data_IF_232354788276
#
_entry.id   IF_232354788276
#
_cell.length_a   1.000
_cell.length_b   1.000
_cell.length_c   1.000
_cell.angle_alpha   90.00
_cell.angle_beta   90.00
_cell.angle_gamma   90.00
#
_symmetry.space_group_name_H-M   'P 1'
#
loop_
_entity.id
_entity.type
_entity.pdbx_description
1 polymer ?
#
# COMPACT_ATOMS: atom_id res chain seq x y z
N UNK A 1 47.70 48.23 -20.69
CA UNK A 1 46.71 47.35 -20.95
C UNK A 1 46.39 46.38 -18.93
N UNK A 2 46.19 46.90 -18.63
CA UNK A 2 46.04 46.47 -17.16
C UNK A 2 44.65 46.98 -16.49
N UNK A 3 44.08 47.88 -17.08
CA UNK A 3 42.35 48.68 -16.69
C UNK A 3 41.43 48.08 -17.70
N UNK A 4 41.97 47.25 -18.78
CA UNK A 4 40.88 46.64 -20.13
C UNK A 4 40.30 45.97 -19.33
N UNK A 5 41.13 44.62 -18.58
CA UNK A 5 40.24 43.33 -18.32
C UNK A 5 39.59 43.42 -16.76
N UNK A 6 39.98 44.56 -16.70
CA UNK A 6 38.83 44.37 -15.01
C UNK A 6 37.24 44.73 -15.67
N UNK A 7 37.01 45.63 -16.45
CA UNK A 7 35.76 45.68 -16.98
C UNK A 7 35.27 45.00 -17.97
N UNK A 8 35.50 44.05 -18.67
CA UNK A 8 34.92 42.82 -18.93
C UNK A 8 34.23 41.50 -17.85
N UNK A 9 35.02 41.66 -16.93
CA UNK A 9 34.90 40.72 -15.54
C UNK A 9 33.44 41.53 -14.66
N UNK A 10 33.41 42.41 -14.75
CA UNK A 10 32.35 43.64 -14.22
C UNK A 10 30.93 42.97 -15.10
N UNK A 11 31.21 43.37 -16.45
CA UNK A 11 29.68 43.64 -17.27
C UNK A 11 29.33 42.01 -17.63
N UNK A 12 30.05 40.79 -17.12
CA UNK A 12 29.56 39.47 -17.71
C UNK A 12 28.28 38.66 -16.68
N UNK A 13 29.12 39.69 -15.16
CA UNK A 13 28.18 39.13 -14.04
C UNK A 13 27.04 39.38 -13.68
N UNK A 14 26.24 40.30 -14.35
CA UNK A 14 24.95 40.96 -14.60
C UNK A 14 23.82 40.39 -15.23
N UNK A 15 24.20 39.41 -16.12
CA UNK A 15 23.26 38.62 -17.46
C UNK A 15 23.25 37.23 -17.16
N UNK A 16 23.26 36.78 -15.84
CA UNK A 16 22.83 35.43 -15.47
C UNK A 16 21.76 36.32 -14.23
N UNK A 17 21.05 37.21 -14.71
CA UNK A 17 18.98 36.80 -14.39
C UNK A 17 18.72 35.65 -15.07
N UNK A 18 19.43 34.04 -14.74
CA UNK A 18 18.35 33.25 -14.90
C UNK A 18 17.08 33.67 -14.28
N UNK A 19 16.18 33.73 -14.82
CA UNK A 19 14.95 33.67 -14.79
C UNK A 19 14.88 32.15 -14.74
N UNK A 20 15.28 31.52 -13.19
CA UNK A 20 14.86 30.47 -12.67
C UNK A 20 13.52 30.41 -12.87
N UNK A 21 12.97 30.15 -13.82
CA UNK A 21 11.87 29.40 -14.34
C UNK A 21 11.53 28.63 -12.83
N UNK A 22 11.29 28.62 -11.95
CA UNK A 22 10.50 27.73 -10.96
C UNK A 22 10.48 26.71 -12.00
N UNK A 23 10.52 25.28 -12.64
CA UNK A 23 9.71 24.52 -12.54
C UNK A 23 8.64 24.61 -11.71
N UNK A 24 7.49 24.93 -11.89
CA UNK A 24 6.33 24.58 -11.12
C UNK A 24 6.40 23.06 -12.14
N UNK A 25 6.65 22.45 -11.41
CA UNK A 25 6.67 21.27 -10.92
C UNK A 25 4.99 21.39 -10.78
N UNK A 26 4.24 21.36 -11.98
CA UNK A 26 2.28 21.01 -11.94
C UNK A 26 2.61 19.74 -11.18
N UNK A 27 3.33 19.09 -9.93
CA UNK A 27 3.49 17.83 -9.76
C UNK A 27 2.01 17.33 -9.52
N UNK A 28 1.40 16.42 -10.20
CA UNK A 28 0.41 15.44 -10.34
C UNK A 28 -1.05 16.00 -9.45
N UNK A 29 -1.25 17.38 -10.16
CA UNK A 29 -2.05 18.41 -9.86
C UNK A 29 -3.11 18.59 -10.70
N UNK A 30 -4.75 17.90 -10.38
CA UNK A 30 -5.27 18.04 -11.24
C UNK A 30 -6.86 18.22 -10.38
N UNK A 31 -7.98 18.76 -11.24
CA UNK A 31 -9.15 18.90 -10.91
C UNK A 31 -9.98 18.00 -11.14
N UNK A 32 -11.27 17.20 -10.75
CA UNK A 32 -12.04 16.43 -11.22
C UNK A 32 -13.26 16.89 -11.11
N UNK A 33 -14.13 17.45 -12.07
CA UNK A 33 -14.84 18.34 -12.05
C UNK A 33 -16.28 17.71 -12.30
N UNK A 34 -17.52 18.24 -11.55
CA UNK A 34 -18.89 18.06 -12.48
C UNK A 34 -19.11 16.77 -12.27
N UNK A 35 -18.14 15.88 -11.12
CA UNK A 35 -19.05 14.37 -10.92
C UNK A 35 -19.79 13.96 -10.18
N UNK A 36 -20.50 13.02 -9.99
CA UNK A 36 -21.47 12.67 -8.81
C UNK A 36 -20.48 11.55 -7.98
N UNK A 37 -20.27 11.90 -6.96
CA UNK A 37 -19.18 11.20 -6.14
C UNK A 37 -20.27 10.12 -4.87
N UNK A 38 -20.19 9.15 -4.92
CA UNK A 38 -20.03 8.18 -3.96
C UNK A 38 -19.77 7.77 -2.87
N UNK A 39 -20.31 8.32 -1.95
CA UNK A 39 -19.60 8.76 -0.57
C UNK A 39 -20.27 7.70 0.45
N UNK A 40 -19.45 6.85 0.64
CA UNK A 40 -19.67 5.31 0.99
C UNK A 40 -19.33 5.54 2.52
N UNK A 41 -19.05 6.70 2.98
CA UNK A 41 -19.38 6.49 4.72
C UNK A 41 -20.43 7.11 4.99
N UNK A 42 -20.66 7.69 4.50
CA UNK A 42 -22.14 8.16 4.56
C UNK A 42 -23.60 7.79 3.68
N UNK A 43 -23.32 6.81 2.94
CA UNK A 43 -23.89 6.07 1.98
C UNK A 43 -25.27 7.12 1.18
N UNK A 44 -24.07 8.29 0.74
CA UNK A 44 -25.02 9.13 -0.09
C UNK A 44 -24.44 9.32 -1.27
N UNK A 45 -25.28 10.23 -2.82
CA UNK A 45 -24.43 10.56 -3.55
C UNK A 45 -24.80 12.43 -3.53
N UNK A 46 -23.01 12.65 -3.66
CA UNK A 46 -22.77 14.09 -3.67
C UNK A 46 -22.89 14.47 -5.27
N UNK A 47 -23.96 15.41 -5.68
CA UNK A 47 -23.72 15.80 -7.51
C UNK A 47 -22.88 16.83 -7.35
N UNK A 48 -22.93 17.41 -8.44
CA UNK A 48 -21.62 18.40 -8.90
C UNK A 48 -20.88 19.15 -8.05
N UNK A 49 -20.00 17.72 -7.96
CA UNK A 49 -18.54 18.04 -7.00
C UNK A 49 -17.71 17.92 -8.20
N UNK A 50 -16.61 18.65 -7.04
CA UNK A 50 -15.17 19.09 -7.81
C UNK A 50 -14.31 18.25 -6.64
N UNK A 51 -13.49 17.69 -7.36
CA UNK A 51 -12.49 16.70 -6.57
C UNK A 51 -10.96 17.70 -6.55
N UNK A 52 -9.86 18.31 -5.69
CA UNK A 52 -8.44 19.13 -6.48
C UNK A 52 -7.68 18.03 -5.63
N UNK A 53 -7.13 17.26 -6.81
CA UNK A 53 -6.22 16.34 -6.51
C UNK A 53 -4.27 17.63 -6.56
N UNK A 54 -3.75 17.45 -5.39
CA UNK A 54 -2.56 18.12 -5.70
C UNK A 54 -1.55 16.81 -4.35
N UNK A 55 -0.24 17.51 -5.94
CA UNK A 55 1.20 16.10 -4.94
C UNK A 55 0.56 14.27 -4.57
N UNK A 56 -0.24 13.73 -5.40
CA UNK A 56 -0.99 12.66 -5.31
C UNK A 56 -1.68 12.54 -3.91
N UNK A 57 -2.45 13.58 -3.78
CA UNK A 57 -3.31 13.34 -2.50
C UNK A 57 -4.62 14.61 -3.03
N UNK A 58 -5.52 13.97 -2.02
CA UNK A 58 -6.80 14.63 -2.61
C UNK A 58 -6.90 15.80 -1.26
N UNK A 59 -6.85 16.83 -2.04
CA UNK A 59 -6.31 18.67 -1.48
C UNK A 59 -8.08 18.64 -0.89
N UNK A 60 -8.96 18.70 -1.61
CA UNK A 60 -10.48 18.80 -1.42
C UNK A 60 -11.31 18.61 -2.31
N UNK A 61 -12.65 18.35 -1.61
CA UNK A 61 -13.97 17.77 -2.05
C UNK A 61 -14.84 19.07 -2.02
N UNK A 62 -15.34 19.68 -3.06
CA UNK A 62 -16.18 20.75 -2.69
C UNK A 62 -17.20 20.60 -4.12
N UNK A 63 -18.54 21.34 -3.60
CA UNK A 63 -19.49 21.52 -4.55
C UNK A 63 -18.67 22.43 -6.11
N UNK A 64 -19.27 22.14 -7.14
CA UNK A 64 -18.33 23.02 -8.35
C UNK A 64 -18.52 24.66 -8.06
N UNK A 65 -19.36 24.90 -8.11
CA UNK A 65 -20.20 26.09 -7.55
C UNK A 65 -19.08 27.08 -6.55
N UNK A 66 -18.65 25.92 -5.53
CA UNK A 66 -17.91 26.85 -4.21
C UNK A 66 -16.16 26.77 -4.31
N UNK A 67 -16.13 26.06 -5.75
CA UNK A 67 -14.68 26.10 -5.78
C UNK A 67 -13.82 27.05 -6.66
N UNK A 68 -12.81 27.68 -6.73
CA UNK A 68 -11.78 28.28 -7.52
C UNK A 68 -10.78 27.69 -7.67
N UNK A 69 -10.14 27.46 -9.28
CA UNK A 69 -9.06 26.94 -9.50
C UNK A 69 -8.20 27.32 -10.54
N UNK A 70 -6.81 27.16 -10.05
CA UNK A 70 -6.01 28.08 -10.83
C UNK A 70 -6.17 28.21 -12.02
N UNK A 71 -5.70 28.65 -13.10
CA UNK A 71 -6.17 28.67 -14.43
C UNK A 71 -5.25 27.76 -15.19
N UNK A 72 -3.81 27.40 -14.53
CA UNK A 72 -3.01 26.50 -15.38
C UNK A 72 -3.38 24.51 -14.78
N UNK A 73 -4.32 24.37 -13.70
CA UNK A 73 -4.94 23.49 -13.06
C UNK A 73 -4.97 22.40 -14.49
N UNK A 74 -4.40 21.30 -14.43
CA UNK A 74 -5.27 20.02 -15.19
C UNK A 74 -7.25 19.92 -15.24
N UNK A 75 -8.16 20.34 -15.85
CA UNK A 75 -9.14 19.64 -15.73
C UNK A 75 -9.70 18.67 -16.74
N UNK A 76 -9.90 17.69 -15.65
CA UNK A 76 -11.05 16.80 -16.07
C UNK A 76 -12.55 17.12 -16.01
N UNK A 77 -13.67 17.08 -16.98
CA UNK A 77 -15.06 17.12 -16.85
C UNK A 77 -15.56 15.32 -17.11
N UNK A 78 -16.01 15.78 -15.74
CA UNK A 78 -16.87 14.43 -15.08
C UNK A 78 -18.53 14.53 -15.18
N UNK A 79 -18.93 15.24 -16.16
CA UNK A 79 -20.26 15.45 -15.93
C UNK A 79 -20.90 14.15 -16.39
N UNK A 80 -21.73 13.47 -15.80
CA UNK A 80 -22.64 12.45 -15.77
C UNK A 80 -21.72 11.02 -16.19
N UNK A 81 -21.24 11.17 -14.67
CA UNK A 81 -20.25 10.30 -14.06
C UNK A 81 -19.67 9.92 -12.65
N UNK A 82 -19.80 8.90 -12.25
CA UNK A 82 -19.51 8.84 -10.52
C UNK A 82 -17.92 8.68 -10.59
N UNK A 83 -17.47 9.36 -9.85
CA UNK A 83 -16.63 9.14 -8.66
C UNK A 83 -16.82 7.88 -7.74
N UNK A 84 -15.70 6.53 -6.98
CA UNK A 84 -16.03 5.72 -6.22
C UNK A 84 -14.34 5.75 -6.04
N UNK A 85 -14.07 5.87 -4.32
CA UNK A 85 -13.12 5.29 -4.06
C UNK A 85 -12.11 3.75 -4.68
N UNK A 86 -11.43 4.23 -4.91
CA UNK A 86 -10.22 2.41 -5.53
C UNK A 86 -10.86 1.54 -4.73
N UNK A 87 -11.00 0.65 -5.40
CA UNK A 87 -11.36 -1.08 -5.15
C UNK A 87 -9.95 -1.59 -4.30
N UNK A 88 -10.20 -2.21 -3.09
CA UNK A 88 -9.68 -3.05 -2.23
C UNK A 88 -9.32 -4.12 -2.35
N UNK A 89 -8.98 -5.45 -2.97
CA UNK A 89 -9.36 -6.22 -2.59
C UNK A 89 -8.04 -6.96 -1.35
N UNK A 90 -8.48 -7.80 -0.36
CA UNK A 90 -8.61 -7.71 1.40
C UNK A 90 -7.80 -9.20 0.61
N UNK A 91 -7.76 -10.05 -0.14
CA UNK A 91 -7.06 -11.53 0.14
C UNK A 91 -6.82 -11.85 -1.17
N UNK A 92 -5.11 -12.01 -1.48
CA UNK A 92 -5.01 -12.24 -2.74
C UNK A 92 -3.58 -13.33 -2.46
N UNK A 93 -2.65 -13.95 -3.46
CA UNK A 93 -2.21 -14.43 -3.13
C UNK A 93 -1.14 -14.40 -4.08
N UNK A 94 0.06 -13.41 -4.10
CA UNK A 94 1.04 -12.94 -5.03
C UNK A 94 2.21 -13.84 -5.48
N UNK A 95 2.75 -14.41 -4.20
CA UNK A 95 3.78 -15.06 -4.58
C UNK A 95 3.73 -16.55 -4.88
N UNK A 96 2.56 -17.25 -5.36
CA UNK A 96 2.62 -17.93 -6.35
C UNK A 96 2.58 -18.37 -7.40
N UNK A 97 1.93 -17.15 -8.04
CA UNK A 97 1.93 -16.89 -9.33
C UNK A 97 3.22 -16.30 -10.24
N UNK A 98 3.12 -17.44 -11.57
CA UNK A 98 5.01 -16.75 -12.28
C UNK A 98 4.66 -15.19 -12.53
N UNK A 99 3.04 -15.31 -12.82
CA UNK A 99 2.89 -13.82 -14.03
C UNK A 99 2.58 -12.99 -12.78
N UNK A 100 2.71 -12.70 -11.34
CA UNK A 100 1.75 -11.58 -10.16
C UNK A 100 2.29 -10.46 -11.56
N UNK A 101 3.29 -9.97 -11.91
CA UNK A 101 3.10 -8.66 -12.35
C UNK A 101 1.87 -8.22 -13.27
N UNK A 102 1.92 -8.96 -14.16
CA UNK A 102 0.61 -8.79 -15.05
C UNK A 102 -0.58 -9.19 -13.84
N UNK A 103 -1.15 -9.66 -13.42
CA UNK A 103 -2.14 -10.28 -12.36
C UNK A 103 -2.15 -8.87 -11.34
N UNK A 104 -1.19 -7.92 -11.04
CA UNK A 104 -0.90 -6.71 -10.51
C UNK A 104 -1.34 -5.62 -11.65
N UNK A 105 -0.80 -5.54 -12.36
CA UNK A 105 -1.46 -4.62 -13.68
C UNK A 105 -2.97 -4.75 -13.67
N UNK A 106 -3.20 -6.25 -14.56
CA UNK A 106 -4.79 -6.45 -14.63
C UNK A 106 -6.06 -6.16 -13.13
N UNK A 107 -5.19 -6.27 -12.15
CA UNK A 107 -6.35 -5.57 -10.65
C UNK A 107 -5.98 -4.19 -10.93
N UNK A 108 -5.46 -3.27 -11.28
CA UNK A 108 -5.28 -1.76 -11.36
C UNK A 108 -6.00 -1.06 -12.50
N UNK A 109 -6.24 -2.34 -13.86
CA UNK A 109 -6.84 -2.01 -14.57
C UNK A 109 -8.42 -1.98 -14.87
N UNK A 110 -8.77 -3.03 -13.31
CA UNK A 110 -9.95 -3.38 -13.48
C UNK A 110 -10.48 -2.37 -12.08
N UNK A 111 -9.86 -1.44 -11.53
CA UNK A 111 -10.14 -0.58 -10.65
C UNK A 111 -9.68 -0.53 -9.03
N UNK A 112 -9.17 -1.94 -9.06
CA UNK A 112 -8.32 -2.22 -7.57
C UNK A 112 -7.19 -1.96 -7.24
N UNK A 113 -7.39 -0.64 -7.14
CA UNK A 113 -5.58 0.05 -6.77
C UNK A 113 -5.08 -0.42 -5.30
N UNK A 114 -5.38 -1.56 -4.36
CA UNK A 114 -4.81 -1.60 -3.55
C UNK A 114 -5.14 -3.23 -2.95
N UNK A 115 -4.46 -4.36 -2.90
CA UNK A 115 -4.25 -5.61 -2.20
C UNK A 115 -3.70 -5.72 -1.29
N UNK A 116 -3.95 -6.51 -0.33
CA UNK A 116 -3.51 -7.43 0.49
C UNK A 116 -3.42 -9.03 0.66
N UNK A 117 -2.23 -9.54 0.42
CA UNK A 117 -1.63 -10.43 0.52
C UNK A 117 -1.42 -10.73 2.13
N UNK A 118 -2.08 -12.38 2.07
CA UNK A 118 -2.29 -13.26 3.22
C UNK A 118 -1.17 -13.93 3.53
N UNK A 119 -0.04 -13.76 3.02
CA UNK A 119 1.25 -15.04 3.35
C UNK A 119 2.14 -14.84 2.18
N UNK A 120 3.58 -15.23 2.35
CA UNK A 120 4.16 -15.43 1.47
C UNK A 120 5.90 -14.67 1.63
N UNK A 121 6.34 -14.88 0.66
CA UNK A 121 7.95 -14.26 1.06
C UNK A 121 7.82 -12.72 0.73
N UNK A 122 8.68 -12.37 1.82
CA UNK A 122 8.20 -11.04 2.28
C UNK A 122 9.01 -10.24 1.17
N UNK A 123 10.11 -10.94 1.00
CA UNK A 123 11.60 -10.48 -0.50
C UNK A 123 10.69 -10.03 -1.50
N UNK A 124 9.59 -10.65 -2.00
CA UNK A 124 9.08 -10.55 -3.52
C UNK A 124 8.31 -9.50 -3.15
N UNK A 125 7.69 -9.30 -2.33
CA UNK A 125 6.63 -8.00 -1.72
C UNK A 125 7.18 -6.70 -1.86
N UNK A 126 8.23 -6.63 -0.79
CA UNK A 126 9.41 -5.73 -1.57
C UNK A 126 9.96 -5.33 -2.28
N UNK A 127 10.07 -6.16 -3.40
CA UNK A 127 10.88 -6.07 -4.71
C UNK A 127 9.55 -5.27 -5.38
N UNK A 128 8.45 -6.33 -5.52
CA UNK A 128 7.19 -5.21 -6.19
C UNK A 128 6.53 -4.56 -5.88
N UNK A 129 6.84 -3.73 -4.48
CA UNK A 129 6.71 -2.93 -4.05
C UNK A 129 7.14 -1.78 -4.65
N UNK A 130 8.67 -1.67 -4.48
CA UNK A 130 9.88 -0.70 -4.83
C UNK A 130 9.69 -0.62 -6.39
N UNK A 131 9.24 -1.60 -7.47
CA UNK A 131 9.08 -1.79 -8.65
C UNK A 131 7.95 -0.52 -8.99
N UNK A 132 6.54 -0.81 -7.89
CA UNK A 132 5.63 -0.13 -8.04
C UNK A 132 5.90 1.62 -7.67
N UNK A 133 6.16 1.78 -6.59
CA UNK A 133 6.67 2.65 -6.21
C UNK A 133 7.95 3.42 -7.27
N UNK A 134 9.08 3.15 -7.78
CA UNK A 134 9.59 3.85 -8.72
C UNK A 134 9.02 4.02 -10.31
N UNK A 135 7.68 3.63 -10.28
CA UNK A 135 6.93 3.47 -11.58
C UNK A 135 7.26 2.43 -12.39
N UNK A 136 8.49 1.65 -12.19
CA UNK A 136 8.87 0.68 -13.35
C UNK A 136 7.56 -1.16 -13.12
N UNK A 137 6.70 -0.65 -12.32
CA UNK A 137 5.37 -1.46 -12.15
C UNK A 137 4.33 -0.60 -11.87
N UNK A 138 3.35 -0.59 -13.40
CA UNK A 138 2.08 -0.31 -12.82
C UNK A 138 0.88 -1.35 -12.71
N UNK A 139 0.67 -1.23 -11.28
CA UNK A 139 0.22 -2.33 -10.62
C UNK A 139 -0.29 -1.51 -9.34
N UNK A 140 -1.33 -2.61 -8.40
CA UNK A 140 -1.76 -2.10 -7.42
C UNK A 140 -1.16 -2.37 -6.13
N UNK A 141 -1.22 -0.97 -5.40
CA UNK A 141 -0.05 -1.12 -3.80
C UNK A 141 -0.52 -2.66 -3.41
N UNK A 142 0.48 -3.31 -2.76
CA UNK A 142 1.12 -4.37 -1.83
C UNK A 142 1.03 -4.15 -0.51
N UNK A 143 -0.05 -4.56 0.55
CA UNK A 143 0.25 -4.85 1.92
C UNK A 143 -0.05 -6.17 2.06
N UNK A 144 1.17 -6.59 2.67
CA UNK A 144 0.78 -7.64 3.14
C UNK A 144 1.14 -8.73 4.64
N UNK A 145 0.90 -9.62 4.85
CA UNK A 145 1.36 -10.46 6.10
C UNK A 145 1.90 -11.29 6.17
N UNK A 146 3.03 -10.99 7.49
CA UNK A 146 3.66 -12.56 7.66
C UNK A 146 2.49 -13.56 7.97
N UNK A 147 3.03 -14.92 7.97
CA UNK A 147 1.87 -15.88 8.26
C UNK A 147 2.51 -16.64 9.39
N UNK A 148 1.82 -17.04 10.51
CA UNK A 148 1.55 -17.42 12.27
C UNK A 148 0.84 -18.77 12.31
N UNK A 149 1.85 -19.88 12.40
CA UNK A 149 1.83 -20.98 12.55
C UNK A 149 1.63 -21.85 14.05
N UNK A 150 0.86 -22.55 14.44
CA UNK A 150 0.52 -23.58 15.56
C UNK A 150 1.99 -24.72 15.00
N UNK A 151 2.08 -25.60 16.14
CA UNK A 151 3.21 -26.34 16.10
C UNK A 151 2.84 -27.75 15.30
N UNK A 152 1.64 -28.17 14.57
CA UNK A 152 1.59 -28.87 13.84
C UNK A 152 1.05 -28.59 12.46
N UNK A 153 1.64 -27.47 11.82
CA UNK A 153 1.46 -26.97 10.80
C UNK A 153 2.57 -27.40 9.20
N UNK A 154 3.76 -27.33 9.47
CA UNK A 154 5.33 -27.25 8.77
C UNK A 154 5.17 -28.39 7.99
N UNK A 155 4.19 -29.31 7.93
CA UNK A 155 4.30 -30.66 7.00
C UNK A 155 3.65 -30.20 5.87
N UNK A 156 3.27 -29.06 5.51
CA UNK A 156 2.63 -28.56 3.99
C UNK A 156 3.89 -27.68 3.26
N UNK A 157 3.96 -28.31 1.85
CA UNK A 157 4.99 -27.85 1.12
C UNK A 157 4.69 -26.65 0.86
N UNK A 158 4.01 -25.86 0.89
CA UNK A 158 3.99 -24.18 0.73
C UNK A 158 5.12 -23.55 1.60
N UNK A 159 5.47 -24.03 2.82
CA UNK A 159 5.75 -23.45 3.67
C UNK A 159 7.22 -23.70 3.21
N UNK A 160 7.48 -24.96 2.42
CA UNK A 160 9.09 -24.31 2.05
C UNK A 160 9.52 -23.47 0.96
N UNK A 161 8.56 -23.17 0.09
CA UNK A 161 8.59 -22.53 -0.62
C UNK A 161 8.55 -20.81 -0.54
N UNK A 162 7.90 -20.86 0.66
CA UNK A 162 7.55 -18.70 1.49
C UNK A 162 8.93 -19.15 1.90
N UNK A 163 9.64 -20.21 2.18
CA UNK A 163 10.52 -19.67 3.46
C UNK A 163 12.20 -20.44 3.04
N UNK A 164 12.01 -20.03 1.51
CA UNK A 164 13.68 -20.43 0.43
C UNK A 164 14.97 -19.72 1.39
N UNK A 165 15.76 -20.26 2.02
CA UNK A 165 16.78 -19.94 2.62
C UNK A 165 16.36 -19.87 4.60
N UNK A 166 15.45 -20.14 4.76
CA UNK A 166 15.41 -20.25 6.24
C UNK A 166 14.36 -22.19 6.38
N UNK A 167 15.09 -22.44 7.60
CA UNK A 167 14.17 -23.61 8.04
C UNK A 167 12.46 -22.94 8.22
N UNK A 168 11.72 -24.10 7.57
CA UNK A 168 10.06 -24.05 7.51
C UNK A 168 9.69 -23.38 9.20
N UNK A 169 8.98 -21.59 9.25
CA UNK A 169 8.71 -21.98 10.66
C UNK A 169 9.52 -20.88 11.09
N UNK A 170 10.59 -20.83 10.77
CA UNK A 170 11.80 -19.74 11.31
C UNK A 170 12.10 -18.34 10.51
N UNK A 171 11.39 -18.66 9.54
CA UNK A 171 11.61 -17.26 8.46
C UNK A 171 10.78 -16.15 9.45
N UNK A 172 11.35 -14.34 8.98
CA UNK A 172 10.97 -13.35 9.83
C UNK A 172 9.45 -13.15 9.30
N UNK A 173 9.12 -13.21 7.83
CA UNK A 173 7.46 -13.06 7.65
C UNK A 173 6.78 -14.79 7.53
N UNK A 174 7.20 -15.67 8.01
CA UNK A 174 6.65 -17.32 8.14
C UNK A 174 6.77 -18.09 9.35
N UNK A 175 6.39 -17.40 10.53
CA UNK A 175 6.61 -17.82 12.56
C UNK A 175 5.69 -19.47 12.96
N UNK A 176 6.48 -20.32 12.83
CA UNK A 176 5.91 -21.19 14.02
C UNK A 176 5.65 -20.49 15.78
N UNK A 177 4.96 -20.89 16.07
CA UNK A 177 4.67 -20.05 17.50
C UNK A 177 4.83 -21.30 18.13
N UNK A 178 4.97 -21.57 19.82
CA UNK A 178 4.61 -22.38 20.46
C UNK A 178 4.01 -21.50 21.94
N UNK A 179 3.70 -22.52 23.16
CA UNK A 179 3.55 -21.56 24.42
C UNK A 179 4.67 -21.08 25.34
N UNK A 180 6.04 -21.55 24.86
CA UNK A 180 7.02 -20.72 24.80
C UNK A 180 7.84 -20.13 24.44
N UNK A 181 7.24 -19.59 22.83
CA UNK A 181 8.11 -19.18 22.00
C UNK A 181 8.09 -17.51 22.79
N UNK A 182 8.79 -16.63 22.32
CA UNK A 182 9.13 -15.33 23.22
C UNK A 182 8.52 -14.17 21.49
N UNK A 183 6.74 -13.97 21.94
CA UNK A 183 6.01 -13.40 20.42
C UNK A 183 6.70 -12.21 20.60
N UNK A 184 7.40 -11.10 21.21
CA UNK A 184 7.65 -9.96 21.32
C UNK A 184 8.57 -9.94 19.88
N UNK A 185 9.45 -10.45 20.10
CA UNK A 185 10.82 -10.99 19.12
C UNK A 185 10.23 -11.60 17.95
N UNK A 186 9.19 -12.28 17.80
CA UNK A 186 8.07 -12.81 16.59
C UNK A 186 7.59 -11.19 15.78
N UNK A 187 7.24 -10.74 16.86
CA UNK A 187 6.08 -9.20 16.23
C UNK A 187 7.34 -8.56 15.96
N UNK A 188 8.21 -8.54 16.52
CA UNK A 188 9.25 -7.16 16.11
C UNK A 188 9.56 -7.67 14.62
N UNK A 189 10.37 -9.07 13.98
CA UNK A 189 11.05 -9.58 12.97
C UNK A 189 10.27 -9.86 12.30
N UNK A 190 8.76 -10.03 12.36
CA UNK A 190 7.76 -9.96 11.05
C UNK A 190 7.74 -8.06 11.09
N UNK A 191 8.11 -7.45 11.78
CA UNK A 191 7.33 -5.88 11.45
C UNK A 191 9.16 -5.54 10.46
N UNK A 192 9.80 -5.95 10.62
CA UNK A 192 11.36 -5.38 10.44
C UNK A 192 11.20 -6.11 8.72
N UNK A 193 10.73 -6.76 8.45
CA UNK A 193 9.92 -7.19 6.54
C UNK A 193 9.29 -6.32 6.19
N UNK A 194 8.78 -5.36 6.46
CA UNK A 194 7.63 -4.43 6.52
C UNK A 194 5.87 -5.02 6.10
N UNK A 195 5.67 -6.04 6.82
CA UNK A 195 4.39 -6.28 7.00
C UNK A 195 3.39 -5.19 7.83
N UNK A 196 2.46 -5.38 6.92
CA UNK A 196 1.37 -4.71 7.85
C UNK A 196 0.10 -5.24 8.67
N UNK A 197 0.91 -6.90 8.98
CA UNK A 197 -0.06 -7.59 9.59
C UNK A 197 0.34 -9.16 9.93
N UNK A 198 -0.03 -9.60 10.96
CA UNK A 198 -0.16 -11.28 11.14
C UNK A 198 -1.35 -11.87 10.61
N UNK A 199 -1.02 -12.96 9.48
CA UNK A 199 -2.52 -13.66 9.61
C UNK A 199 -1.62 -15.34 10.32
N UNK A 200 -3.12 -15.29 10.97
CA UNK A 200 -3.23 -16.71 12.58
C UNK A 200 -3.26 -17.41 11.26
N UNK A 201 -2.98 -18.73 11.18
CA UNK A 201 -3.29 -19.35 10.17
C UNK A 201 -3.97 -20.88 11.40
N UNK A 202 -3.57 -22.58 11.40
CA UNK A 202 -4.50 -23.61 12.47
C UNK A 202 -3.42 -23.84 12.94
N UNK A 203 -4.32 -24.16 14.34
CA UNK A 203 -3.22 -24.49 15.56
C UNK A 203 -2.75 -23.78 16.61
N UNK A 204 -3.35 -22.25 16.83
CA UNK A 204 -2.49 -21.65 17.77
C UNK A 204 -4.34 -21.64 18.90
N UNK A 205 -3.52 -21.69 20.04
CA UNK A 205 -4.22 -21.82 21.10
C UNK A 205 -5.18 -20.18 21.00
N UNK A 206 -6.54 -20.42 21.70
CA UNK A 206 -6.84 -18.86 22.11
C UNK A 206 -5.85 -18.10 22.88
N UNK A 207 -5.76 -18.37 23.63
CA UNK A 207 -4.88 -17.43 24.88
C UNK A 207 -3.34 -17.28 24.18
N UNK A 208 -2.70 -18.30 23.18
CA UNK A 208 -1.54 -17.56 22.22
C UNK A 208 -1.98 -16.96 21.39
N UNK A 209 -3.53 -16.74 20.94
CA UNK A 209 -3.87 -15.57 19.69
C UNK A 209 -4.15 -13.96 20.52
N UNK A 210 -4.59 -14.62 21.99
CA UNK A 210 -5.31 -13.50 22.71
C UNK A 210 -3.51 -12.59 22.58
N UNK A 211 -2.57 -13.71 23.31
CA UNK A 211 -1.04 -12.98 23.75
C UNK A 211 -1.12 -12.09 22.47
N UNK A 212 -0.75 -12.53 21.59
CA UNK A 212 0.14 -12.20 19.99
C UNK A 212 -0.50 -10.93 19.31
N UNK A 213 -2.18 -11.09 19.52
CA UNK A 213 -2.55 -9.95 19.04
C UNK A 213 -2.14 -8.77 19.73
N UNK A 214 -2.26 -8.91 21.66
CA UNK A 214 -2.07 -7.65 22.15
C UNK A 214 -0.65 -6.84 21.66
N UNK A 215 0.42 -8.10 21.56
CA UNK A 215 1.90 -7.62 21.41
C UNK A 215 1.84 -6.54 19.67
N UNK A 216 1.00 -7.29 18.85
CA UNK A 216 0.82 -7.07 17.41
C UNK A 216 0.35 -5.24 17.27
N UNK A 217 -0.73 -5.15 18.22
CA UNK A 217 -1.19 -4.13 18.19
C UNK A 217 -0.69 -2.69 18.96
N UNK A 218 0.54 -3.23 19.68
CA UNK A 218 1.59 -2.41 20.35
C UNK A 218 2.26 -1.99 19.56
N UNK A 219 2.50 -3.04 18.38
CA UNK A 219 3.00 -2.62 17.22
C UNK A 219 3.02 -1.99 15.93
N UNK A 220 1.65 -1.69 16.09
CA UNK A 220 0.68 -1.04 15.08
C UNK A 220 0.24 -2.13 13.71
N UNK A 221 0.53 -3.25 14.23
CA UNK A 221 0.08 -4.20 13.51
C UNK A 221 -1.03 -4.63 13.18
N UNK A 222 -1.81 -5.08 12.11
CA UNK A 222 -2.95 -6.28 12.09
C UNK A 222 -2.78 -7.61 12.29
N UNK A 223 -3.92 -7.74 12.98
CA UNK A 223 -4.19 -9.76 12.74
C UNK A 223 -5.60 -10.14 12.79
N UNK A 224 -5.17 -10.88 11.40
CA UNK A 224 -6.28 -11.84 10.70
C UNK A 224 -6.11 -13.15 11.44
N UNK A 225 -6.84 -14.13 11.28
CA UNK A 225 -6.96 -15.50 11.68
C UNK A 225 -7.71 -16.49 10.27
N UNK A 226 -7.60 -17.26 10.50
CA UNK A 226 -8.23 -18.20 9.57
C UNK A 226 -8.49 -19.38 10.72
N UNK A 227 -10.04 -18.72 10.42
CA UNK A 227 -10.83 -19.75 11.43
C UNK A 227 -11.58 -20.97 10.63
N UNK A 228 -11.04 -22.21 11.11
CA UNK A 228 -11.69 -23.23 10.82
C UNK A 228 -12.28 -23.51 12.15
N UNK A 229 -14.05 -23.13 11.75
CA UNK A 229 -15.16 -23.79 12.72
C UNK A 229 -14.61 -25.24 12.91
N UNK A 230 -14.76 -25.69 14.56
CA UNK A 230 -15.57 -27.11 14.56
C UNK A 230 -16.20 -28.37 14.26
N UNK A 231 -15.60 -29.10 13.49
CA UNK A 231 -16.77 -30.52 12.61
C UNK A 231 -17.74 -30.46 13.64
N UNK A 232 -17.95 -30.26 15.07
CA UNK A 232 -18.95 -31.02 15.09
C UNK A 232 -19.84 -29.60 15.85
N UNK A 233 -20.17 -28.46 15.76
CA UNK A 233 -21.29 -27.94 16.36
C UNK A 233 -22.83 -28.62 15.83
N UNK A 234 -23.13 -28.82 16.53
CA UNK A 234 -24.31 -29.49 16.51
C UNK A 234 -25.08 -28.22 16.99
N UNK A 235 -25.93 -27.20 16.28
CA UNK A 235 -27.13 -26.40 15.80
C UNK A 235 -27.88 -27.07 17.06
N UNK A 236 -27.76 -26.79 18.48
CA UNK A 236 -28.97 -26.84 19.64
C UNK A 236 -29.74 -26.36 19.13
#
# INVERSE_FOLDING_TARGET
MRNLIIVIVLTVFTTLYSDALAQTNSGNSFALTNATIIDVENSRQMENMTILIQDDKIKSIKSTDSIILESNLKIIDLNGKFIIPGLIDSHVHLFRPKNRKEILSKLLYSGVTSVRDMGGDARIYQTLNKEIIDGNLNGSDIYYSATIFGPTFLKDPRTKFAAIGFEPGSAPWMRLITDETNLEIIVEDAKETGVTGLKVYSNVSPELLLKLTEFAHKKDLKVWSHIIPPKNRTVS
#
